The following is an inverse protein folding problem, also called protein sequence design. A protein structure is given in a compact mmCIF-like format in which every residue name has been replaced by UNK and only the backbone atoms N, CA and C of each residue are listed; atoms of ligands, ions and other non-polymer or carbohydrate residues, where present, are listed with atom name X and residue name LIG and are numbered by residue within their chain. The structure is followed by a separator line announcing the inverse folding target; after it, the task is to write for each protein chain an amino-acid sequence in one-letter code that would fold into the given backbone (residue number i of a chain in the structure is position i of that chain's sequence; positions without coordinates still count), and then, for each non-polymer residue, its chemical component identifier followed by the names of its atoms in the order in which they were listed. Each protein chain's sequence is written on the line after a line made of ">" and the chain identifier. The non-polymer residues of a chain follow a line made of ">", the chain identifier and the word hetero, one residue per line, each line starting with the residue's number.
data_IF_344691290320
#
_entry.id   IF_344691290320
#
_cell.length_a   1.000
_cell.length_b   1.000
_cell.length_c   1.000
_cell.angle_alpha   90.00
_cell.angle_beta   90.00
_cell.angle_gamma   90.00
#
_symmetry.space_group_name_H-M   'P 1'
#
loop_
_entity.id
_entity.type
_entity.pdbx_description
1 polymer ?
#
# COMPACT_ATOMS: atom_id res chain seq x y z
N UNK A 1 -22.82 54.45 20.88
CA UNK A 1 -22.22 53.80 20.02
C UNK A 1 -21.29 52.48 20.77
N UNK A 2 -22.30 50.69 21.04
CA UNK A 2 -22.00 50.15 21.71
C UNK A 2 -20.75 49.58 21.07
N UNK A 3 -19.50 49.29 22.65
CA UNK A 3 -18.27 48.60 21.92
C UNK A 3 -18.57 47.30 22.62
N UNK A 4 -19.59 46.27 21.90
CA UNK A 4 -19.58 44.91 22.29
C UNK A 4 -18.42 44.04 20.92
N UNK A 5 -17.92 43.56 21.89
CA UNK A 5 -17.50 41.98 21.28
C UNK A 5 -16.17 41.96 20.66
N UNK A 6 -15.09 42.06 21.26
CA UNK A 6 -13.70 41.71 20.85
C UNK A 6 -13.35 40.11 21.73
N UNK A 7 -14.11 39.84 22.12
CA UNK A 7 -14.38 38.58 22.90
C UNK A 7 -14.49 36.94 22.40
N UNK A 8 -13.88 36.52 21.53
CA UNK A 8 -13.69 35.40 20.60
C UNK A 8 -12.73 34.81 20.73
N UNK A 9 -11.11 34.85 20.61
CA UNK A 9 -10.60 34.24 21.08
C UNK A 9 -9.92 33.23 22.52
N UNK A 10 -10.86 32.41 23.20
CA UNK A 10 -10.46 31.70 24.07
C UNK A 10 -9.28 31.29 24.42
N UNK A 11 -8.09 31.85 25.17
CA UNK A 11 -6.84 31.09 25.25
C UNK A 11 -6.96 29.72 25.49
N UNK A 12 -6.12 28.81 24.37
CA UNK A 12 -6.03 27.62 24.86
C UNK A 12 -6.03 27.00 26.02
N UNK A 13 -5.93 25.90 27.02
CA UNK A 13 -5.23 25.94 28.29
C UNK A 13 -4.06 25.14 27.94
N UNK A 14 -3.38 25.24 29.11
CA UNK A 14 -2.01 24.78 28.76
C UNK A 14 -2.16 22.87 28.13
N UNK A 15 -2.77 22.58 28.53
CA UNK A 15 -3.01 21.17 29.13
C UNK A 15 -3.98 20.77 27.00
N UNK A 16 -4.63 21.38 26.56
CA UNK A 16 -5.27 21.63 25.19
C UNK A 16 -3.96 21.59 24.16
N UNK A 17 -2.98 22.22 24.47
CA UNK A 17 -1.90 22.32 23.72
C UNK A 17 -0.94 21.29 24.26
N UNK A 18 -0.40 20.49 25.14
CA UNK A 18 0.10 18.80 25.55
C UNK A 18 -0.36 18.18 24.62
N UNK A 19 -1.74 17.97 24.50
CA UNK A 19 -2.75 16.79 23.77
C UNK A 19 -2.47 16.95 22.69
N UNK A 20 -2.57 18.02 22.25
CA UNK A 20 -2.07 18.22 20.49
C UNK A 20 -0.66 17.84 20.29
N UNK A 21 0.24 18.33 21.06
CA UNK A 21 1.46 17.58 20.40
C UNK A 21 1.76 15.76 20.87
N UNK A 22 0.93 15.80 21.91
CA UNK A 22 1.30 14.43 21.93
C UNK A 22 0.77 13.84 20.94
N UNK A 23 -0.67 14.18 20.74
CA UNK A 23 -0.99 13.78 19.31
C UNK A 23 -0.38 13.73 17.59
N UNK A 24 0.09 14.80 17.68
CA UNK A 24 1.37 15.07 16.82
C UNK A 24 2.32 14.09 16.68
N UNK A 25 2.69 13.68 18.17
CA UNK A 25 3.93 12.95 18.29
C UNK A 25 3.54 11.60 17.91
N UNK A 26 2.69 11.45 18.49
CA UNK A 26 2.22 9.75 18.33
C UNK A 26 1.48 9.36 16.35
N UNK A 27 1.92 10.81 16.06
CA UNK A 27 1.12 10.79 14.06
C UNK A 27 2.46 10.20 13.02
N UNK A 28 3.52 11.03 14.10
CA UNK A 28 5.21 11.30 13.00
C UNK A 28 6.09 9.56 13.17
N UNK A 29 5.58 8.75 14.59
CA UNK A 29 6.38 7.36 14.56
C UNK A 29 6.17 6.36 13.63
N UNK A 30 4.90 6.77 12.86
CA UNK A 30 4.10 5.42 12.22
C UNK A 30 5.26 5.08 10.81
N UNK A 31 6.20 5.52 11.15
CA UNK A 31 7.08 5.39 9.22
C UNK A 31 7.75 3.62 9.58
N UNK A 32 6.50 3.06 8.84
CA UNK A 32 7.46 1.27 8.60
C UNK A 32 7.90 1.75 7.37
N UNK A 33 9.12 1.08 8.19
CA UNK A 33 10.33 0.88 6.44
C UNK A 33 9.58 -0.36 5.78
N UNK A 34 9.14 -0.06 4.14
CA UNK A 34 8.61 -1.25 3.53
C UNK A 34 9.76 -1.96 2.78
N UNK A 35 9.38 -3.29 3.00
CA UNK A 35 10.40 -4.12 2.40
C UNK A 35 10.12 -4.15 1.27
N UNK A 36 10.58 -3.35 -0.31
CA UNK A 36 10.62 -3.04 -1.47
C UNK A 36 11.07 -4.18 -1.93
N UNK A 37 12.16 -4.83 -1.45
CA UNK A 37 12.74 -6.26 -1.93
C UNK A 37 11.43 -7.42 -2.09
N UNK A 38 11.03 -7.65 -0.99
CA UNK A 38 10.00 -8.70 -0.36
C UNK A 38 8.72 -8.27 -1.90
N UNK A 39 8.36 -6.68 -1.50
CA UNK A 39 7.21 -6.47 -2.60
C UNK A 39 7.53 -6.57 -4.07
N UNK A 40 8.96 -6.33 -4.65
CA UNK A 40 9.40 -6.36 -6.11
C UNK A 40 9.24 -8.01 -6.50
N UNK A 41 9.86 -8.79 -5.21
CA UNK A 41 10.04 -10.42 -5.97
C UNK A 41 8.70 -11.02 -6.11
N UNK A 42 7.62 -10.39 -5.44
CA UNK A 42 5.95 -10.96 -5.42
C UNK A 42 5.78 -10.08 -6.63
N UNK A 43 6.05 -9.10 -6.65
CA UNK A 43 5.25 -8.64 -8.28
C UNK A 43 5.62 -9.52 -9.12
N UNK A 44 7.31 -10.12 -9.46
CA UNK A 44 7.76 -10.21 -10.55
C UNK A 44 6.69 -11.85 -10.54
N UNK A 45 6.65 -12.41 -9.29
CA UNK A 45 5.78 -13.97 -8.83
C UNK A 45 4.51 -14.09 -9.62
N UNK A 46 4.17 -12.57 -9.27
CA UNK A 46 2.61 -12.26 -10.01
C UNK A 46 2.53 -12.67 -11.51
N UNK A 47 3.41 -12.03 -11.79
CA UNK A 47 3.66 -11.92 -13.30
C UNK A 47 3.78 -13.71 -13.71
N UNK A 48 5.26 -14.18 -13.45
CA UNK A 48 5.27 -15.86 -13.55
C UNK A 48 4.16 -16.54 -13.10
N UNK A 49 3.35 -16.01 -12.48
CA UNK A 49 1.73 -16.95 -12.29
C UNK A 49 0.74 -16.44 -13.38
N UNK A 50 0.98 -15.46 -14.70
CA UNK A 50 0.29 -15.56 -15.29
C UNK A 50 0.28 -15.72 -16.41
N UNK A 51 1.54 -16.67 -17.17
CA UNK A 51 2.04 -17.10 -17.99
C UNK A 51 1.13 -18.36 -18.55
N UNK A 52 0.92 -17.99 -20.17
CA UNK A 52 0.17 -19.10 -20.94
C UNK A 52 1.19 -19.86 -21.61
N UNK A 53 0.42 -20.92 -21.90
CA UNK A 53 1.57 -22.17 -22.97
C UNK A 53 2.48 -23.31 -21.97
N UNK A 54 2.97 -23.75 -22.22
CA UNK A 54 4.36 -24.72 -21.18
C UNK A 54 5.16 -24.36 -20.76
N UNK A 55 4.56 -24.53 -19.51
CA UNK A 55 6.04 -23.67 -18.34
C UNK A 55 7.17 -24.18 -18.46
N UNK A 56 8.17 -23.70 -18.20
CA UNK A 56 9.59 -23.58 -17.85
C UNK A 56 9.74 -24.55 -16.73
N UNK A 57 10.62 -25.79 -16.92
CA UNK A 57 10.74 -27.20 -15.82
C UNK A 57 11.12 -26.47 -14.46
N UNK A 58 11.65 -25.28 -14.26
CA UNK A 58 12.27 -24.56 -13.26
C UNK A 58 11.33 -22.94 -12.89
N UNK A 59 9.63 -23.48 -13.11
CA UNK A 59 8.92 -23.02 -12.56
C UNK A 59 8.62 -22.81 -10.93
N UNK A 60 8.78 -21.23 -10.04
CA UNK A 60 8.44 -21.48 -8.78
C UNK A 60 7.13 -21.62 -7.95
N UNK A 61 5.94 -21.63 -8.82
CA UNK A 61 4.95 -21.52 -8.39
C UNK A 61 4.31 -23.16 -8.85
N UNK A 62 4.15 -24.07 -7.92
CA UNK A 62 3.89 -25.47 -7.99
C UNK A 62 2.35 -25.99 -8.48
N UNK A 63 1.63 -24.75 -8.59
CA UNK A 63 0.18 -24.72 -8.52
C UNK A 63 -0.16 -24.78 -9.89
N UNK A 64 0.81 -24.43 -10.60
CA UNK A 64 0.65 -24.06 -12.09
C UNK A 64 0.90 -24.81 -13.19
N UNK A 65 0.33 -25.13 -14.14
CA UNK A 65 0.47 -26.21 -14.89
C UNK A 65 0.59 -25.90 -16.63
N UNK A 66 0.87 -26.50 -17.67
CA UNK A 66 0.47 -26.14 -19.00
C UNK A 66 -0.34 -25.57 -19.19
N UNK A 67 -0.84 -24.93 -20.31
CA UNK A 67 -2.37 -24.27 -20.45
C UNK A 67 -2.25 -23.56 -22.34
N UNK A 68 -3.14 -23.72 -22.73
CA UNK A 68 -3.37 -23.06 -23.78
C UNK A 68 -2.10 -23.56 -24.96
N UNK A 69 -2.04 -24.65 -24.83
CA UNK A 69 -0.88 -25.09 -26.19
C UNK A 69 -1.39 -25.40 -27.27
N UNK A 70 -2.87 -24.91 -27.87
CA UNK A 70 -3.31 -25.38 -29.03
C UNK A 70 -4.18 -23.57 -29.19
N UNK A 71 -3.95 -22.96 -28.81
CA UNK A 71 -4.39 -21.70 -28.98
C UNK A 71 -3.71 -20.89 -30.47
N UNK A 72 -4.45 -20.45 -31.20
CA UNK A 72 -4.07 -19.74 -32.68
C UNK A 72 -3.54 -21.19 -33.42
N UNK A 73 -4.22 -22.52 -33.14
CA UNK A 73 -4.36 -23.42 -34.08
C UNK A 73 -5.55 -23.35 -34.76
N UNK A 74 -5.31 -23.40 -36.04
CA UNK A 74 -6.53 -23.59 -36.61
C UNK A 74 -6.65 -24.70 -38.04
N UNK A 75 -7.42 -25.53 -38.16
CA UNK A 75 -6.74 -26.60 -39.37
C UNK A 75 -7.90 -26.00 -40.33
N UNK A 76 -6.74 -25.40 -40.96
CA UNK A 76 -7.26 -25.17 -42.34
C UNK A 76 -6.18 -24.95 -43.75
#
# INVERSE_FOLDING_TARGET
>A
MNANKVSGMQRLSPSTLVILISFCFCSCLAFNSHDYSDALTKSILFFEGQRSGKLPSNQRLTWRGDSALADGFSYH
#
